data_IF_479784268079
#
_entry.id   IF_479784268079
#
_cell.length_a   1.000
_cell.length_b   1.000
_cell.length_c   1.000
_cell.angle_alpha   90.00
_cell.angle_beta   90.00
_cell.angle_gamma   90.00
#
_symmetry.space_group_name_H-M   'P 1'
#
loop_
_entity.id
_entity.type
_entity.pdbx_description
1 polymer ?
#
# COMPACT_ATOMS: atom_id res chain seq x y z
N UNK A 1 7.75 -27.77 7.50
CA UNK A 1 6.33 -27.60 8.47
C UNK A 1 5.58 -26.25 7.91
N UNK A 2 4.78 -26.59 7.10
CA UNK A 2 4.22 -25.54 6.02
C UNK A 2 3.41 -24.72 6.97
N UNK A 3 3.46 -23.50 6.94
CA UNK A 3 2.70 -22.38 7.60
C UNK A 3 1.39 -22.52 6.30
N UNK A 4 0.40 -23.22 6.65
CA UNK A 4 -1.21 -22.51 5.62
C UNK A 4 -1.55 -21.42 5.58
N UNK A 5 -1.51 -20.89 4.65
CA UNK A 5 -2.46 -19.59 4.58
C UNK A 5 -3.48 -19.74 4.99
N UNK A 6 -3.80 -19.10 5.82
CA UNK A 6 -5.72 -19.44 6.39
C UNK A 6 -6.10 -18.14 5.47
N UNK A 7 -6.41 -18.69 4.17
CA UNK A 7 -7.32 -17.75 3.38
C UNK A 7 -8.53 -17.30 4.31
N UNK A 8 -8.49 -16.53 5.19
CA UNK A 8 -9.97 -16.13 5.85
C UNK A 8 -10.88 -14.88 4.86
N UNK A 9 -11.53 -15.70 3.77
CA UNK A 9 -12.22 -15.66 2.87
C UNK A 9 -13.46 -14.97 3.32
N UNK A 10 -13.33 -13.53 4.58
CA UNK A 10 -14.64 -13.03 5.23
C UNK A 10 -14.20 -11.61 4.16
N UNK A 11 -15.76 -11.29 3.38
CA UNK A 11 -15.91 -10.37 2.84
C UNK A 11 -15.69 -8.97 3.54
N UNK A 12 -14.68 -8.14 3.20
CA UNK A 12 -14.41 -7.17 4.20
C UNK A 12 -15.09 -5.73 3.72
N UNK A 13 -15.96 -5.53 4.98
CA UNK A 13 -16.53 -4.34 4.18
C UNK A 13 -15.58 -3.12 3.45
N UNK A 14 -15.86 -2.42 2.55
CA UNK A 14 -15.17 -1.20 2.03
C UNK A 14 -14.72 -0.21 3.21
N UNK A 15 -15.86 0.26 4.08
CA UNK A 15 -15.07 0.86 5.30
C UNK A 15 -14.66 0.31 6.16
N UNK A 16 -14.08 -1.30 6.28
CA UNK A 16 -12.36 -1.41 6.78
C UNK A 16 -11.98 -1.64 6.07
N UNK A 17 -12.10 -1.72 4.56
CA UNK A 17 -10.86 -1.47 4.24
C UNK A 17 -9.56 0.14 3.95
N UNK A 18 -11.39 0.80 3.99
CA UNK A 18 -10.62 2.46 4.16
C UNK A 18 -9.66 2.80 5.54
N UNK A 19 -10.64 2.25 6.29
CA UNK A 19 -9.61 2.44 7.78
C UNK A 19 -8.32 1.71 8.02
N UNK A 20 -8.11 0.67 7.91
CA UNK A 20 -6.89 -0.47 7.94
C UNK A 20 -5.69 0.71 7.70
N UNK A 21 -5.51 1.52 6.60
CA UNK A 21 -4.29 2.34 6.18
C UNK A 21 -3.82 3.18 7.20
N UNK A 22 -5.13 3.48 7.97
CA UNK A 22 -5.34 4.91 9.29
C UNK A 22 -4.62 4.17 10.20
N UNK A 23 -4.85 2.88 10.75
CA UNK A 23 -4.56 2.38 11.79
C UNK A 23 -2.36 1.99 11.46
N UNK A 24 -2.06 1.75 10.52
CA UNK A 24 -1.25 0.87 9.54
C UNK A 24 -0.25 2.35 10.24
N UNK A 25 -0.72 3.49 9.58
CA UNK A 25 0.35 4.39 9.70
C UNK A 25 0.26 4.79 10.71
N UNK A 26 -0.62 5.14 11.76
CA UNK A 26 -0.59 5.46 13.58
C UNK A 26 -0.02 4.56 13.85
N UNK A 27 0.56 3.54 13.41
CA UNK A 27 1.33 2.22 13.75
C UNK A 27 3.13 2.83 13.40
N UNK A 28 2.83 3.02 12.24
CA UNK A 28 3.94 3.52 12.30
C UNK A 28 4.93 4.57 12.61
N UNK A 29 4.17 5.69 12.63
CA UNK A 29 4.11 6.74 13.72
C UNK A 29 4.70 6.73 14.51
N UNK A 30 4.30 5.94 15.36
CA UNK A 30 4.94 5.58 16.79
C UNK A 30 6.51 5.48 16.98
N UNK A 31 7.63 4.85 15.74
CA UNK A 31 8.73 4.61 15.52
C UNK A 31 9.37 4.19 16.41
N UNK A 32 10.49 4.99 17.53
CA UNK A 32 11.10 4.64 18.20
C UNK A 32 10.30 3.99 19.61
N UNK A 33 9.06 5.01 20.02
CA UNK A 33 8.23 4.57 21.05
C UNK A 33 7.15 3.72 20.98
N UNK A 34 7.26 2.68 19.56
CA UNK A 34 6.28 1.70 19.47
C UNK A 34 6.22 0.88 20.47
N UNK A 35 5.39 0.50 21.48
CA UNK A 35 5.25 -0.66 22.24
C UNK A 35 5.44 -2.24 21.50
N UNK A 36 5.82 -2.87 22.09
CA UNK A 36 5.87 -4.42 22.14
C UNK A 36 4.28 -4.62 21.52
N UNK A 37 3.77 -4.52 22.23
CA UNK A 37 2.18 -4.66 22.02
C UNK A 37 0.88 -3.94 22.00
N UNK A 38 -0.17 -3.78 21.32
CA UNK A 38 -0.79 -2.60 21.12
C UNK A 38 -1.82 -3.10 21.15
N UNK A 39 -2.96 -2.96 21.80
CA UNK A 39 -4.45 -2.96 22.05
C UNK A 39 -5.15 -2.29 20.85
N UNK A 40 -6.34 -2.98 20.54
CA UNK A 40 -7.45 -1.98 19.72
C UNK A 40 -7.75 -0.71 20.25
N UNK A 41 -8.03 -0.89 21.38
CA UNK A 41 -8.78 0.35 22.39
C UNK A 41 -7.66 1.23 22.36
N UNK A 42 -6.14 1.15 22.50
CA UNK A 42 -5.36 2.27 22.45
C UNK A 42 -5.14 2.85 20.79
N UNK A 43 -5.50 2.21 19.36
CA UNK A 43 -5.36 2.41 18.31
C UNK A 43 -6.86 3.32 18.32
N UNK A 44 -7.82 2.79 18.97
CA UNK A 44 -9.36 3.80 18.73
C UNK A 44 -8.90 4.69 19.61
N UNK A 45 -8.56 4.59 20.37
CA UNK A 45 -8.36 6.69 21.75
C UNK A 45 -7.81 7.48 20.26
N UNK A 46 -6.43 7.01 20.23
CA UNK A 46 -5.44 7.75 19.01
C UNK A 46 -6.54 8.13 17.87
N UNK A 47 -7.14 7.28 17.19
CA UNK A 47 -7.71 7.71 16.10
C UNK A 47 -8.79 8.48 16.09
N UNK A 48 -9.49 8.43 17.95
CA UNK A 48 -10.90 9.17 17.96
C UNK A 48 -12.03 8.07 17.39
N UNK A 49 -11.68 6.66 17.29
CA UNK A 49 -12.31 5.70 16.92
C UNK A 49 -13.35 5.17 17.90
N UNK A 50 -14.66 3.93 17.33
CA UNK A 50 -15.01 3.41 18.48
C UNK A 50 -14.30 1.87 18.48
N UNK A 51 -13.61 1.56 19.76
CA UNK A 51 -13.16 1.03 19.93
C UNK A 51 -13.12 -1.17 19.63
N UNK A 52 -14.93 -0.91 19.15
CA UNK A 52 -15.66 -2.33 18.94
C UNK A 52 -15.42 -2.36 16.94
N UNK A 53 -15.50 -0.98 16.52
CA UNK A 53 -15.17 -1.33 15.42
C UNK A 53 -13.73 -1.79 15.31
N UNK A 54 -12.68 -0.66 15.64
CA UNK A 54 -11.28 -0.85 15.35
C UNK A 54 -11.15 -2.65 15.90
N UNK A 55 -11.48 -2.75 17.04
CA UNK A 55 -11.48 -4.64 17.15
C UNK A 55 -12.16 -5.74 16.21
N UNK A 56 -12.75 -5.60 15.44
CA UNK A 56 -13.78 -6.01 14.48
C UNK A 56 -13.10 -6.18 13.28
N UNK A 57 -12.14 -4.92 12.70
CA UNK A 57 -11.65 -4.57 11.73
C UNK A 57 -10.12 -5.31 11.91
N UNK A 58 -9.82 -5.34 12.64
CA UNK A 58 -8.51 -6.17 12.98
C UNK A 58 -8.38 -7.56 12.71
N UNK A 59 -9.28 -7.77 13.63
CA UNK A 59 -9.72 -9.40 13.61
C UNK A 59 -10.62 -9.84 12.54
N UNK A 60 -10.76 -9.10 11.32
CA UNK A 60 -10.78 -9.32 9.86
C UNK A 60 -9.51 -9.91 9.07
N UNK A 61 -8.13 -9.49 9.64
CA UNK A 61 -6.82 -8.99 9.22
C UNK A 61 -6.18 -10.18 9.75
N UNK A 62 -5.92 -10.05 11.20
CA UNK A 62 -5.49 -10.65 12.17
C UNK A 62 -6.02 -11.59 13.04
N UNK A 63 -5.50 -12.99 13.27
CA UNK A 63 -6.14 -14.08 14.46
C UNK A 63 -4.94 -13.81 15.59
N UNK A 64 -4.24 -13.24 15.32
CA UNK A 64 -3.16 -13.15 16.43
C UNK A 64 -3.13 -12.33 17.77
N UNK A 65 -4.40 -11.68 17.86
CA UNK A 65 -4.77 -10.84 19.02
C UNK A 65 -4.90 -11.99 20.01
N UNK A 66 -4.63 -11.00 21.22
CA UNK A 66 -4.75 -12.32 22.43
C UNK A 66 -5.53 -11.01 23.29
N UNK A 67 -6.54 -11.82 24.30
CA UNK A 67 -6.78 -11.52 25.28
C UNK A 67 -5.97 -10.83 26.19
N UNK A 68 -6.82 -9.35 26.73
CA UNK A 68 -6.01 -8.75 27.90
C UNK A 68 -4.38 -8.10 27.03
N UNK A 69 -3.83 -8.80 26.39
CA UNK A 69 -2.11 -8.22 25.87
C UNK A 69 -2.26 -7.39 24.33
N UNK A 70 -3.25 -7.77 23.82
CA UNK A 70 -3.56 -7.53 22.32
C UNK A 70 -2.72 -7.92 21.43
N UNK A 71 -2.31 -7.01 20.38
CA UNK A 71 -1.64 -7.89 19.33
C UNK A 71 -0.33 -7.61 19.28
N UNK A 72 0.34 -8.61 18.71
CA UNK A 72 2.53 -7.94 18.47
C UNK A 72 2.29 -6.95 17.68
N UNK A 73 2.89 -5.77 17.72
CA UNK A 73 2.72 -4.13 17.29
C UNK A 73 3.62 -4.98 16.06
N UNK A 74 4.93 -4.74 16.00
CA UNK A 74 5.55 -5.53 14.57
C UNK A 74 4.92 -6.66 13.82
N UNK A 75 4.17 -7.39 14.19
CA UNK A 75 3.53 -8.53 13.45
C UNK A 75 2.65 -8.08 13.00
N UNK A 76 1.71 -7.41 13.65
CA UNK A 76 0.34 -6.93 13.36
C UNK A 76 0.26 -5.62 12.43
N UNK A 77 1.84 -4.93 12.19
CA UNK A 77 1.97 -4.13 11.24
C UNK A 77 2.68 -4.66 9.56
N UNK A 78 2.99 -5.90 9.63
CA UNK A 78 3.93 -6.65 8.90
C UNK A 78 1.74 -7.70 8.17
N UNK A 79 1.17 -7.78 8.78
CA UNK A 79 -0.20 -8.49 8.39
C UNK A 79 -1.02 -7.10 7.29
N UNK A 80 -0.86 -6.88 8.57
CA UNK A 80 -1.39 -5.21 7.46
C UNK A 80 -0.96 -4.61 6.03
N UNK A 81 0.54 -4.72 6.28
CA UNK A 81 1.48 -4.32 5.01
C UNK A 81 1.26 -4.97 3.56
N UNK A 82 0.93 -6.77 4.29
CA UNK A 82 0.39 -7.72 3.14
C UNK A 82 -0.55 -8.14 3.03
N UNK A 83 -1.52 -7.83 3.93
CA UNK A 83 -2.87 -7.74 3.59
C UNK A 83 -3.23 -6.13 2.51
N UNK A 84 -2.80 -5.13 2.39
CA UNK A 84 -2.98 -3.62 1.75
C UNK A 84 -2.43 -4.29 0.74
N UNK A 85 -1.23 -5.01 0.43
CA UNK A 85 -0.56 -4.73 -1.18
C UNK A 85 0.92 -4.44 -0.87
N UNK A 86 0.93 -3.41 0.55
CA UNK A 86 2.32 -2.67 0.53
C UNK A 86 3.80 -3.79 0.11
N UNK A 87 3.50 -5.00 0.27
CA UNK A 87 4.72 -5.87 -0.11
C UNK A 87 4.67 -5.93 -1.29
N UNK A 88 3.76 -5.90 -2.14
CA UNK A 88 3.85 -5.28 -3.70
C UNK A 88 3.99 -4.64 -4.37
N UNK A 89 4.98 -4.74 -4.86
CA UNK A 89 5.49 -3.34 -5.55
C UNK A 89 5.02 -2.96 -7.13
N UNK A 90 3.81 -2.35 -7.22
CA UNK A 90 2.79 -2.20 -8.27
C UNK A 90 3.52 -1.30 -9.23
N UNK A 91 3.93 -1.17 -10.51
CA UNK A 91 4.27 -0.29 -11.50
C UNK A 91 3.20 0.48 -12.01
N UNK A 92 3.37 2.28 -11.63
CA UNK A 92 2.44 3.26 -12.03
C UNK A 92 2.82 4.11 -12.97
N UNK A 93 1.99 4.80 -13.58
CA UNK A 93 2.26 5.87 -14.34
C UNK A 93 1.51 6.90 -14.28
N UNK A 94 1.91 8.60 -14.35
CA UNK A 94 1.06 9.95 -14.48
C UNK A 94 0.62 9.94 -15.78
N UNK A 95 -0.25 10.34 -15.93
CA UNK A 95 -0.83 10.93 -17.54
C UNK A 95 -1.00 12.81 -16.95
N UNK A 96 -0.57 13.52 -17.66
CA UNK A 96 -0.50 15.04 -17.19
C UNK A 96 0.83 14.84 -16.07
N UNK A 97 1.51 15.58 -17.05
CA UNK A 97 3.30 16.20 -16.38
C UNK A 97 3.08 17.78 -16.37
N UNK A 98 2.09 17.97 -16.11
CA UNK A 98 2.28 19.71 -15.84
C UNK A 98 2.72 19.47 -14.48
N UNK A 99 2.59 21.06 -13.78
CA UNK A 99 3.52 21.60 -12.03
C UNK A 99 3.22 20.39 -11.48
N UNK A 100 1.45 19.76 -11.28
CA UNK A 100 1.24 18.73 -10.05
C UNK A 100 2.03 17.36 -10.25
N UNK A 101 2.21 16.95 -11.95
CA UNK A 101 2.35 15.69 -12.09
C UNK A 101 3.82 15.72 -11.92
N UNK A 102 4.65 16.81 -12.12
CA UNK A 102 6.22 16.45 -12.12
C UNK A 102 6.30 16.67 -10.75
N UNK A 103 5.82 17.33 -10.44
CA UNK A 103 5.76 17.01 -8.52
C UNK A 103 5.69 15.36 -7.66
N UNK A 104 4.71 15.18 -8.17
CA UNK A 104 4.45 13.38 -8.23
C UNK A 104 4.81 12.57 -8.49
N UNK A 105 5.93 12.63 -9.91
CA UNK A 105 6.79 12.18 -10.43
C UNK A 105 8.08 11.79 -9.53
N UNK A 106 8.39 12.98 -8.65
CA UNK A 106 9.51 12.76 -7.53
C UNK A 106 8.99 12.57 -6.83
N UNK A 107 7.58 12.81 -6.34
CA UNK A 107 7.54 12.19 -4.74
C UNK A 107 8.00 10.53 -3.92
N UNK A 108 8.37 10.73 -3.58
CA UNK A 108 8.92 9.23 -2.76
C UNK A 108 8.20 8.56 -2.04
N UNK A 109 7.31 9.36 -1.71
CA UNK A 109 6.38 8.55 0.09
C UNK A 109 5.16 7.72 -1.30
N UNK A 110 5.39 7.45 -2.47
CA UNK A 110 4.35 6.12 -3.71
C UNK A 110 5.18 5.24 -2.55
N UNK A 111 6.36 4.62 -2.84
CA UNK A 111 6.89 3.59 -2.76
C UNK A 111 6.82 2.98 -1.27
N UNK A 112 6.56 3.55 -0.03
CA UNK A 112 5.82 3.17 0.84
C UNK A 112 4.77 2.75 0.92
N UNK A 113 3.92 3.20 -0.12
CA UNK A 113 2.15 2.52 -0.16
C UNK A 113 2.33 1.40 -1.28
N UNK A 114 3.75 0.88 -1.79
CA UNK A 114 3.91 -0.35 -2.81
C UNK A 114 3.27 0.38 -3.96
N UNK A 115 3.99 1.62 -4.28
CA UNK A 115 3.67 1.93 -5.62
C UNK A 115 4.77 2.47 -6.34
N UNK A 116 5.23 1.89 -7.71
CA UNK A 116 6.66 2.94 -8.33
C UNK A 116 5.88 3.56 -9.22
N UNK A 117 6.07 4.65 -9.66
CA UNK A 117 5.60 5.78 -10.62
C UNK A 117 7.11 5.44 -11.61
N UNK A 118 6.95 4.85 -12.92
CA UNK A 118 7.96 4.72 -13.16
C UNK A 118 8.04 5.21 -14.51
N UNK A 119 7.12 6.11 -15.09
CA UNK A 119 7.21 7.57 -16.46
C UNK A 119 6.03 7.95 -16.10
N UNK A 120 6.00 9.68 -16.79
CA UNK A 120 4.66 10.60 -16.60
C UNK A 120 4.91 10.47 -18.70
N UNK A 121 3.33 11.12 -18.71
CA UNK A 121 2.64 11.10 -20.04
C UNK A 121 2.09 12.15 -20.09
N UNK A 122 2.88 12.94 -21.59
CA UNK A 122 2.06 14.64 -21.42
C UNK A 122 1.62 14.64 -23.22
N UNK A 123 0.89 15.39 -23.39
CA UNK A 123 0.00 15.41 -25.37
C UNK A 123 1.03 16.60 -25.19
N UNK A 124 1.79 17.68 -24.82
CA UNK A 124 2.37 18.84 -24.85
C UNK A 124 3.88 17.96 -25.47
N UNK A 125 4.39 18.05 -25.99
CA UNK A 125 5.87 17.71 -26.40
C UNK A 125 6.80 19.05 -26.00
N UNK A 126 6.62 19.51 -25.71
CA UNK A 126 7.84 20.33 -25.30
C UNK A 126 7.24 20.31 -23.57
N UNK A 127 6.86 19.57 -23.10
CA UNK A 127 7.02 19.11 -21.54
C UNK A 127 7.92 17.74 -21.85
N UNK A 128 7.33 16.85 -22.63
CA UNK A 128 8.39 15.53 -23.33
C UNK A 128 9.40 15.54 -23.15
N UNK A 129 10.24 14.66 -22.79
CA UNK A 129 11.89 14.38 -23.13
C UNK A 129 12.66 14.99 -21.95
N UNK A 130 11.70 15.67 -21.17
CA UNK A 130 12.81 16.10 -19.92
C UNK A 130 13.49 14.92 -18.88
N UNK A 131 14.16 14.70 -18.34
CA UNK A 131 14.56 14.07 -17.13
C UNK A 131 14.18 14.40 -15.83
N UNK A 132 13.46 14.22 -15.14
CA UNK A 132 12.76 14.98 -13.98
C UNK A 132 13.06 13.47 -12.51
N UNK A 133 14.18 13.77 -11.61
CA UNK A 133 14.83 12.77 -11.21
C UNK A 133 15.00 11.71 -11.43
N UNK A 134 15.58 11.52 -13.37
CA UNK A 134 15.90 9.83 -13.20
C UNK A 134 14.38 9.30 -13.70
N UNK A 135 13.06 9.78 -13.99
CA UNK A 135 12.39 9.64 -14.46
C UNK A 135 11.75 10.02 -16.25
N UNK A 136 11.15 9.96 -16.60
CA UNK A 136 10.88 10.43 -18.14
C UNK A 136 9.95 10.42 -18.33
N UNK A 137 9.41 11.95 -19.14
CA UNK A 137 8.04 12.24 -19.55
C UNK A 137 8.06 12.26 -21.12
N UNK A 138 6.59 11.29 -21.24
CA UNK A 138 7.08 10.37 -22.55
C UNK A 138 5.40 10.89 -23.40
N UNK A 139 5.69 11.31 -24.76
CA UNK A 139 4.79 11.43 -25.42
C UNK A 139 3.44 10.60 -25.04
N UNK A 140 1.88 10.82 -25.35
CA UNK A 140 0.90 10.23 -25.07
C UNK A 140 0.96 8.47 -26.51
N UNK A 141 1.49 8.80 -27.54
CA UNK A 141 1.37 7.64 -28.41
C UNK A 141 2.68 6.58 -27.92
N UNK A 142 3.49 6.85 -27.17
CA UNK A 142 4.71 5.83 -26.14
C UNK A 142 3.57 5.46 -25.22
N UNK A 143 3.05 5.70 -24.69
CA UNK A 143 1.89 4.92 -23.77
C UNK A 143 1.37 3.77 -24.24
N UNK A 144 0.59 3.72 -25.48
CA UNK A 144 0.00 2.18 -26.38
C UNK A 144 0.68 1.19 -26.26
N UNK A 145 2.18 1.64 -26.74
CA UNK A 145 3.24 0.72 -26.65
C UNK A 145 4.19 0.31 -25.39
N UNK A 146 3.84 1.01 -24.47
CA UNK A 146 4.06 0.28 -23.04
C UNK A 146 2.94 -0.67 -22.69
N UNK A 147 2.07 0.16 -23.17
CA UNK A 147 0.40 -1.29 -22.05
C UNK A 147 0.30 -2.23 -23.13
N UNK A 148 1.18 -2.49 -24.06
CA UNK A 148 1.56 -4.03 -24.87
C UNK A 148 2.36 -4.48 -24.86
N UNK A 149 3.33 -4.04 -24.36
CA UNK A 149 4.32 -4.75 -23.30
C UNK A 149 3.95 -5.32 -21.97
N UNK A 150 3.27 -4.22 -20.96
CA UNK A 150 2.95 -4.95 -19.59
C UNK A 150 1.86 -5.88 -19.74
N UNK A 151 0.45 -5.77 -20.97
CA UNK A 151 -0.72 -6.83 -20.53
C UNK A 151 -0.17 -7.82 -20.86
N UNK A 152 1.08 -8.69 -21.62
CA UNK A 152 1.41 -9.70 -22.74
C UNK A 152 2.13 -10.29 -21.58
N UNK A 153 2.63 -10.04 -20.65
CA UNK A 153 3.04 -10.91 -19.23
C UNK A 153 2.06 -11.04 -18.23
N UNK A 154 1.62 -12.33 -18.20
CA UNK A 154 0.40 -12.34 -17.07
C UNK A 154 1.03 -12.64 -15.85
N UNK A 155 1.48 -11.76 -14.82
CA UNK A 155 2.07 -12.56 -13.61
C UNK A 155 2.10 -13.50 -13.24
N UNK A 156 3.16 -14.32 -13.28
CA UNK A 156 3.46 -15.73 -13.29
C UNK A 156 4.47 -15.53 -11.97
N UNK A 157 3.30 -15.75 -11.28
CA UNK A 157 2.84 -16.56 -9.15
C UNK A 157 3.68 -17.77 -9.69
N UNK A 158 5.22 -17.82 -9.39
CA UNK A 158 5.71 -18.88 -9.10
C UNK A 158 5.54 -19.61 -7.84
N UNK A 159 4.35 -21.17 -7.75
CA UNK A 159 4.03 -21.49 -7.09
C UNK A 159 5.45 -22.19 -6.20
N UNK A 160 6.47 -21.55 -4.97
CA UNK A 160 7.42 -22.03 -4.46
C UNK A 160 7.00 -23.25 -3.41
N UNK A 161 7.87 -24.09 -4.19
CA UNK A 161 7.94 -25.64 -4.10
C UNK A 161 8.53 -26.00 -2.68
#
# INVERSE_FOLDING_TARGET
MGVGCVMVNRSISKQTLLRLPLYLNYMKQLGENTPEHISATTIAEALRLNHVVVRKDLAAVSSAGKPKVGYNTEALIAELEEFLGYNDVDDAIIVGAGKLGKALLTYGGFKDCGMNIVAAFDIDEEVCEEDYGGKRILTMDKLMDLSLIHISEPTRRTPIS
#
